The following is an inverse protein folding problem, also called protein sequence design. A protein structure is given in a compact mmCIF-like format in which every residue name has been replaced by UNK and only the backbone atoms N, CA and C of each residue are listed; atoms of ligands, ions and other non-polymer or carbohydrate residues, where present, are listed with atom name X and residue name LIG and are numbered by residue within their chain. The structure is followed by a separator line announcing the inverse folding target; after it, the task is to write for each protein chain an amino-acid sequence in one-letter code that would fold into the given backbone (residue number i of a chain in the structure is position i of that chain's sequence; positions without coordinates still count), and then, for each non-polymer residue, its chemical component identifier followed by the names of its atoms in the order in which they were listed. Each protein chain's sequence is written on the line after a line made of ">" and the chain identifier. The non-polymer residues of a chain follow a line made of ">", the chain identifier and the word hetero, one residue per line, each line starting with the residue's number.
data_IF_453276091602
#
_entry.id   IF_453276091602
#
_cell.length_a   1.000
_cell.length_b   1.000
_cell.length_c   1.000
_cell.angle_alpha   90.00
_cell.angle_beta   90.00
_cell.angle_gamma   90.00
#
_symmetry.space_group_name_H-M   'P 1'
#
loop_
_entity.id
_entity.type
_entity.pdbx_description
1 polymer ?
#
# COMPACT_ATOMS: atom_id res chain seq x y z
N UNK A 1 -38.80 -13.01 -47.54
CA UNK A 1 -39.22 -13.08 -46.42
C UNK A 1 -38.33 -12.68 -45.35
N UNK A 2 -37.45 -12.40 -44.98
CA UNK A 2 -36.57 -12.03 -43.93
C UNK A 2 -37.11 -12.25 -42.74
N UNK A 3 -37.15 -13.36 -41.14
CA UNK A 3 -37.41 -13.18 -40.38
C UNK A 3 -36.09 -13.01 -39.47
N UNK A 4 -35.96 -11.87 -38.63
CA UNK A 4 -35.10 -11.23 -37.53
C UNK A 4 -35.38 -11.63 -36.76
N UNK A 5 -35.06 -12.73 -35.90
CA UNK A 5 -34.80 -13.61 -34.48
C UNK A 5 -34.31 -12.54 -33.62
N UNK A 6 -35.12 -11.36 -33.52
CA UNK A 6 -34.59 -10.42 -31.71
C UNK A 6 -34.07 -11.92 -31.02
N UNK A 7 -32.78 -11.85 -30.43
CA UNK A 7 -32.49 -12.96 -29.07
C UNK A 7 -32.99 -11.51 -27.93
N UNK A 8 -33.96 -11.88 -27.13
CA UNK A 8 -33.32 -10.81 -25.71
C UNK A 8 -32.33 -11.24 -25.43
N UNK A 9 -31.36 -10.46 -25.31
CA UNK A 9 -30.28 -10.72 -24.13
C UNK A 9 -30.54 -10.23 -22.82
N UNK A 10 -31.27 -10.64 -22.01
CA UNK A 10 -31.77 -10.52 -20.73
C UNK A 10 -29.89 -10.46 -19.90
N UNK A 11 -29.75 -9.36 -19.61
CA UNK A 11 -28.59 -9.23 -18.34
C UNK A 11 -29.01 -9.52 -17.25
N UNK A 12 -28.91 -10.02 -16.44
CA UNK A 12 -29.14 -10.41 -15.23
C UNK A 12 -27.91 -10.13 -14.60
N UNK A 13 -27.87 -8.26 -14.29
CA UNK A 13 -27.32 -7.71 -13.20
C UNK A 13 -28.06 -8.19 -11.79
N UNK A 14 -26.73 -8.77 -11.48
CA UNK A 14 -27.14 -9.33 -9.83
C UNK A 14 -27.31 -7.83 -9.05
N UNK A 15 -28.90 -8.13 -8.78
CA UNK A 15 -28.86 -6.89 -7.83
C UNK A 15 -28.47 -7.20 -6.24
N UNK A 16 -27.52 -6.73 -5.93
CA UNK A 16 -26.83 -7.07 -4.13
C UNK A 16 -28.12 -6.64 -3.80
N UNK A 17 -28.09 -8.01 -2.65
CA UNK A 17 -28.99 -7.99 -1.85
C UNK A 17 -28.78 -6.84 -0.59
N UNK A 18 -29.67 -5.91 -0.21
CA UNK A 18 -29.58 -5.04 1.00
C UNK A 18 -28.56 -5.49 1.77
N UNK A 19 -28.71 -6.77 2.41
CA UNK A 19 -28.10 -7.74 3.41
C UNK A 19 -26.40 -7.88 3.19
N UNK A 20 -26.12 -7.79 1.63
CA UNK A 20 -24.93 -8.10 0.61
C UNK A 20 -24.65 -7.04 1.03
N UNK A 21 -24.83 -5.43 1.04
CA UNK A 21 -24.29 -3.82 0.21
C UNK A 21 -23.60 -3.87 1.75
N UNK A 22 -24.52 -4.24 3.65
CA UNK A 22 -24.65 -3.88 4.79
C UNK A 22 -23.06 -4.94 5.14
N UNK A 23 -23.46 -6.00 4.94
CA UNK A 23 -22.74 -6.64 5.18
C UNK A 23 -20.69 -6.04 4.23
N UNK A 24 -20.97 -5.65 3.26
CA UNK A 24 -19.78 -5.46 2.29
C UNK A 24 -19.31 -4.20 3.14
N UNK A 25 -19.96 -3.17 3.68
CA UNK A 25 -20.25 -2.20 4.27
C UNK A 25 -18.97 -2.27 5.62
N UNK A 26 -19.81 -3.19 6.55
CA UNK A 26 -19.10 -3.45 7.81
C UNK A 26 -17.86 -4.24 7.56
N UNK A 27 -17.30 -5.15 6.69
CA UNK A 27 -16.00 -5.69 6.53
C UNK A 27 -15.32 -4.47 6.38
N UNK A 28 -15.42 -3.40 5.56
CA UNK A 28 -14.39 -2.22 5.15
C UNK A 28 -14.11 -1.51 6.55
N UNK A 29 -15.18 -1.25 7.43
CA UNK A 29 -14.54 -0.67 8.75
C UNK A 29 -13.57 -1.40 9.77
N UNK A 30 -12.29 -0.36 10.16
CA UNK A 30 -12.06 -0.83 11.65
C UNK A 30 -12.53 -1.13 12.55
N UNK A 31 -11.84 -1.65 13.60
CA UNK A 31 -12.54 -2.14 14.93
C UNK A 31 -12.81 -0.52 15.60
N UNK A 32 -12.47 0.63 15.51
CA UNK A 32 -13.45 1.77 16.22
C UNK A 32 -14.37 2.38 15.41
N UNK A 33 -14.10 2.26 14.32
CA UNK A 33 -15.57 3.14 12.97
C UNK A 33 -16.53 2.09 13.64
N UNK A 34 -16.26 0.61 13.39
CA UNK A 34 -17.60 -0.08 13.54
C UNK A 34 -18.14 -0.45 14.99
N UNK A 35 -17.35 0.00 16.50
CA UNK A 35 -17.85 0.67 17.13
C UNK A 35 -18.54 1.84 17.93
N UNK A 36 -18.53 2.81 17.09
CA UNK A 36 -19.08 4.15 16.88
C UNK A 36 -20.32 4.13 15.82
N UNK A 37 -20.26 3.42 14.49
CA UNK A 37 -21.71 2.83 14.12
C UNK A 37 -21.99 1.99 14.96
N UNK A 38 -22.18 1.25 15.92
CA UNK A 38 -22.73 0.27 16.20
C UNK A 38 -23.71 0.79 17.40
N UNK A 39 -22.71 1.82 18.37
CA UNK A 39 -23.24 2.83 19.26
C UNK A 39 -24.37 4.03 18.40
N UNK A 40 -24.37 4.54 17.34
CA UNK A 40 -25.42 5.06 16.69
C UNK A 40 -26.66 4.56 16.93
N UNK A 41 -26.42 2.71 16.36
CA UNK A 41 -27.50 2.28 15.41
C UNK A 41 -28.53 1.46 17.12
N UNK A 42 -27.69 1.46 18.21
CA UNK A 42 -28.00 1.16 19.53
C UNK A 42 -28.60 2.28 20.42
N UNK A 43 -28.14 3.53 20.32
CA UNK A 43 -29.02 4.91 20.69
C UNK A 43 -30.42 4.75 19.54
N UNK A 44 -30.47 4.18 18.61
CA UNK A 44 -31.58 4.78 17.74
C UNK A 44 -32.53 3.64 17.36
N UNK A 45 -32.32 2.71 17.74
CA UNK A 45 -32.90 0.97 17.90
C UNK A 45 -33.03 0.54 18.78
N UNK A 46 -34.34 0.47 19.64
CA UNK A 46 -34.69 -0.06 21.11
C UNK A 46 -34.97 -1.35 20.63
N UNK A 47 -34.71 -2.21 19.21
CA UNK A 47 -34.79 -3.42 18.94
C UNK A 47 -33.10 -4.33 19.40
N UNK A 48 -32.57 -3.38 19.67
CA UNK A 48 -31.02 -3.92 20.11
C UNK A 48 -30.61 -3.87 21.35
N UNK A 49 -29.92 -4.69 22.10
CA UNK A 49 -29.83 -4.99 23.43
C UNK A 49 -28.19 -5.67 23.13
N UNK A 50 -27.70 -5.02 24.20
CA UNK A 50 -26.04 -5.39 24.61
C UNK A 50 -25.97 -6.59 25.93
N UNK A 51 -25.55 -7.82 25.80
CA UNK A 51 -25.73 -9.01 26.72
C UNK A 51 -24.75 -8.55 27.35
N UNK A 52 -24.32 -8.84 28.85
CA UNK A 52 -23.11 -8.61 29.53
C UNK A 52 -22.09 -10.02 29.14
N UNK A 53 -20.95 -9.20 29.06
CA UNK A 53 -19.99 -10.19 28.86
C UNK A 53 -18.91 -10.59 29.80
N UNK A 54 -18.21 -11.66 29.56
CA UNK A 54 -17.62 -12.45 30.80
C UNK A 54 -16.34 -12.11 30.74
N UNK A 55 -15.45 -11.19 32.08
CA UNK A 55 -14.35 -11.47 32.19
C UNK A 55 -13.48 -12.56 32.61
N UNK A 56 -12.23 -12.90 32.06
CA UNK A 56 -11.78 -13.61 32.89
C UNK A 56 -11.25 -13.26 34.33
N UNK A 57 -10.75 -14.42 35.12
CA UNK A 57 -10.45 -13.63 36.19
C UNK A 57 -8.66 -13.68 37.05
N UNK A 58 -8.12 -14.48 35.73
CA UNK A 58 -6.64 -14.46 35.59
C UNK A 58 -6.20 -13.20 35.13
N UNK A 59 -6.82 -12.73 33.33
CA UNK A 59 -6.09 -11.91 32.87
C UNK A 59 -7.09 -10.75 32.74
N UNK A 60 -8.52 -10.75 33.15
CA UNK A 60 -9.51 -9.59 33.03
C UNK A 60 -9.84 -9.55 31.49
N UNK A 61 -9.25 -10.15 30.89
CA UNK A 61 -10.02 -10.33 29.20
C UNK A 61 -11.29 -10.47 29.31
N UNK A 62 -12.02 -9.88 28.41
CA UNK A 62 -13.12 -9.88 28.04
C UNK A 62 -13.44 -11.30 26.89
N UNK A 63 -14.63 -12.38 26.99
CA UNK A 63 -14.00 -13.10 25.85
C UNK A 63 -15.63 -13.76 25.78
N UNK A 64 -16.64 -14.11 24.50
CA UNK A 64 -17.47 -14.50 24.15
C UNK A 64 -17.71 -16.35 23.97
N UNK A 65 -18.12 -16.83 24.94
CA UNK A 65 -18.71 -17.98 24.77
C UNK A 65 -18.25 -18.96 26.34
N UNK A 66 -18.91 -19.69 26.35
CA UNK A 66 -19.16 -20.42 27.97
C UNK A 66 -17.94 -21.14 28.95
N UNK A 67 -16.88 -21.63 28.29
CA UNK A 67 -15.71 -21.76 27.85
C UNK A 67 -15.15 -21.62 28.75
N UNK A 68 -13.75 -21.94 29.56
CA UNK A 68 -12.87 -21.60 30.32
C UNK A 68 -11.44 -19.90 29.17
N UNK A 69 -11.10 -19.47 29.52
CA UNK A 69 -10.72 -18.18 29.04
C UNK A 69 -9.37 -18.98 27.95
N UNK A 70 -9.23 -18.42 26.67
CA UNK A 70 -8.64 -19.36 25.39
C UNK A 70 -6.74 -18.58 25.80
N UNK A 71 -7.02 -17.97 26.58
CA UNK A 71 -5.37 -17.31 26.76
C UNK A 71 -5.01 -17.63 27.39
N UNK A 72 -5.84 -18.20 28.81
CA UNK A 72 -5.28 -18.76 30.29
C UNK A 72 -5.18 -20.35 30.61
N UNK A 73 -6.36 -20.47 30.26
CA UNK A 73 -6.08 -22.19 29.79
C UNK A 73 -6.40 -22.18 27.97
N UNK A 74 -5.56 -22.58 27.20
CA UNK A 74 -5.67 -22.83 26.26
C UNK A 74 -6.11 -24.21 26.06
N UNK A 75 -7.16 -24.58 24.68
CA UNK A 75 -7.32 -25.99 24.77
C UNK A 75 -6.74 -26.42 23.64
N UNK A 76 -5.56 -27.24 24.62
CA UNK A 76 -4.51 -28.00 23.25
C UNK A 76 -5.02 -28.20 21.86
N UNK A 77 -4.86 -27.61 21.28
CA UNK A 77 -4.81 -27.92 19.77
C UNK A 77 -4.16 -28.73 19.39
N UNK A 78 -4.99 -29.86 18.72
CA UNK A 78 -4.56 -31.26 18.17
C UNK A 78 -3.30 -31.28 17.23
N UNK A 79 -2.90 -29.94 16.58
CA UNK A 79 -1.67 -29.30 15.78
C UNK A 79 -1.19 -28.62 16.23
N UNK A 80 -0.38 -28.40 16.71
CA UNK A 80 1.10 -27.41 16.94
C UNK A 80 0.85 -26.31 16.32
N UNK A 81 0.61 -26.59 14.47
CA UNK A 81 0.71 -25.55 13.37
C UNK A 81 -0.41 -24.47 13.75
N UNK A 82 -1.45 -24.99 13.94
CA UNK A 82 -2.58 -24.20 13.98
C UNK A 82 -2.92 -23.19 15.12
N UNK A 83 -2.93 -21.91 14.86
CA UNK A 83 -2.95 -20.60 15.23
C UNK A 83 -4.47 -20.52 16.34
N UNK A 84 -4.19 -20.03 17.62
CA UNK A 84 -5.47 -20.20 18.45
C UNK A 84 -6.22 -18.52 18.26
N UNK A 85 -6.73 -18.61 17.73
CA UNK A 85 -8.01 -17.43 17.54
C UNK A 85 -9.10 -17.09 18.31
N UNK A 86 -8.99 -16.09 18.85
CA UNK A 86 -10.62 -15.60 19.79
C UNK A 86 -10.79 -14.46 19.80
N UNK A 87 -12.01 -14.08 19.44
CA UNK A 87 -13.11 -12.50 19.59
C UNK A 87 -12.96 -11.98 20.95
N UNK A 88 -12.73 -10.52 20.75
CA UNK A 88 -12.31 -9.52 21.91
C UNK A 88 -13.56 -8.23 21.36
N UNK A 89 -14.91 -8.96 22.37
CA UNK A 89 -16.01 -7.57 22.27
C UNK A 89 -15.59 -6.50 22.27
N UNK A 90 -14.38 -5.80 22.75
CA UNK A 90 -14.09 -4.85 23.24
C UNK A 90 -12.85 -4.18 22.70
N UNK A 91 -12.70 -2.93 21.93
CA UNK A 91 -11.41 -2.19 21.65
C UNK A 91 -10.48 -1.50 22.57
N UNK A 92 -10.83 -2.00 23.72
CA UNK A 92 -10.22 -1.31 24.94
C UNK A 92 -8.63 -1.86 24.47
N UNK A 93 -8.10 -1.22 24.11
CA UNK A 93 -6.38 -2.06 23.81
C UNK A 93 -5.98 -1.09 24.95
N UNK A 94 -4.81 -2.28 26.03
CA UNK A 94 -4.01 -1.81 26.76
C UNK A 94 -2.83 -1.99 26.34
N UNK A 95 -2.06 -0.89 25.66
CA UNK A 95 -0.20 -1.29 26.19
C UNK A 95 -0.06 -1.54 26.99
N UNK A 96 0.34 -3.25 27.35
CA UNK A 96 1.64 -3.33 28.07
C UNK A 96 2.33 -2.50 27.99
N UNK A 97 2.79 -1.66 28.99
CA UNK A 97 3.87 -1.38 29.06
C UNK A 97 5.30 -2.13 29.43
N UNK A 98 5.92 -2.60 28.49
CA UNK A 98 7.47 -3.51 28.79
C UNK A 98 8.14 -2.33 28.98
N UNK A 99 8.93 -2.15 30.25
CA UNK A 99 9.81 -1.43 31.17
C UNK A 99 10.82 -0.66 30.39
N UNK A 100 11.23 -1.49 28.63
CA UNK A 100 11.94 -1.44 27.73
C UNK A 100 11.76 0.03 26.89
N UNK A 101 11.51 1.08 27.71
CA UNK A 101 11.15 2.25 27.09
C UNK A 101 12.64 3.49 26.41
N UNK A 102 13.31 2.66 25.96
CA UNK A 102 14.86 2.95 25.89
C UNK A 102 15.35 2.90 24.53
N UNK A 103 14.93 1.94 23.33
CA UNK A 103 14.58 2.55 22.31
C UNK A 103 13.29 2.77 21.38
N UNK A 104 12.62 3.58 21.57
CA UNK A 104 11.56 3.96 20.90
C UNK A 104 12.14 5.13 20.33
N UNK A 105 13.09 5.22 19.05
CA UNK A 105 13.19 5.93 18.26
C UNK A 105 11.83 5.77 17.75
N UNK A 106 11.37 7.01 17.30
CA UNK A 106 9.93 6.72 16.66
C UNK A 106 10.90 7.10 15.55
N UNK A 107 10.46 5.66 14.63
CA UNK A 107 10.33 6.26 13.80
C UNK A 107 9.34 6.98 13.39
N UNK A 108 9.70 8.06 13.24
CA UNK A 108 9.40 9.62 13.08
C UNK A 108 9.80 9.87 11.52
N UNK A 109 8.72 8.85 10.98
CA UNK A 109 8.23 8.36 9.37
C UNK A 109 8.75 10.26 9.13
N UNK A 110 9.36 10.62 8.46
CA UNK A 110 9.46 12.12 7.78
C UNK A 110 8.77 11.90 7.27
N UNK A 111 7.64 13.33 7.06
CA UNK A 111 6.64 13.39 6.62
C UNK A 111 7.43 13.11 4.85
N UNK A 112 6.85 12.41 3.81
CA UNK A 112 7.27 12.22 2.91
C UNK A 112 7.59 13.46 2.16
N UNK A 113 8.85 13.83 1.86
CA UNK A 113 9.29 15.76 1.05
C UNK A 113 8.69 15.25 0.22
N UNK A 114 7.80 16.62 -0.13
CA UNK A 114 7.22 17.01 -1.72
C UNK A 114 8.64 17.12 -2.35
N UNK A 115 8.22 16.25 -3.80
CA UNK A 115 9.31 16.44 -4.96
C UNK A 115 9.88 17.66 -4.84
N UNK A 116 9.72 18.67 -5.22
CA UNK A 116 9.79 20.01 -5.30
C UNK A 116 10.91 20.23 -3.98
N UNK A 117 10.74 20.07 -3.02
CA UNK A 117 11.24 20.32 -1.64
C UNK A 117 12.71 18.88 -1.71
N UNK A 118 12.64 17.73 -2.20
CA UNK A 118 13.42 17.08 -2.44
C UNK A 118 14.32 17.32 -3.86
N UNK A 119 14.23 17.75 -4.38
CA UNK A 119 15.37 18.41 -5.86
C UNK A 119 15.71 19.14 -4.98
N UNK A 120 15.31 20.06 -4.60
CA UNK A 120 15.72 21.31 -4.55
C UNK A 120 17.08 21.16 -3.04
N UNK A 121 17.16 20.32 -2.56
CA UNK A 121 17.75 20.14 -1.41
C UNK A 121 19.09 18.95 -1.77
N UNK A 122 18.58 18.39 -3.16
CA UNK A 122 20.33 18.01 -3.86
C UNK A 122 20.84 19.00 -4.78
N UNK A 123 19.85 19.87 -5.32
CA UNK A 123 20.76 21.18 -6.17
C UNK A 123 21.46 22.06 -5.22
N UNK A 124 20.83 22.48 -4.00
CA UNK A 124 21.19 23.55 -3.70
C UNK A 124 22.26 24.11 -3.07
N UNK A 125 23.35 23.01 -2.97
CA UNK A 125 24.64 23.25 -2.47
C UNK A 125 25.24 23.79 -3.79
N UNK A 126 25.04 23.48 -4.87
CA UNK A 126 25.76 23.61 -6.16
C UNK A 126 25.82 24.71 -6.87
N UNK A 127 24.20 25.16 -6.49
CA UNK A 127 23.78 26.62 -7.24
C UNK A 127 24.15 27.93 -6.50
N UNK A 128 24.36 28.70 -7.11
CA UNK A 128 24.58 30.07 -6.42
C UNK A 128 23.05 30.42 -5.87
N UNK A 129 23.45 31.39 -4.97
CA UNK A 129 21.99 31.49 -4.14
C UNK A 129 21.08 32.62 -4.77
N UNK A 130 21.59 32.65 -6.04
CA UNK A 130 20.68 33.80 -6.63
C UNK A 130 19.96 32.70 -7.61
N UNK A 131 20.59 31.56 -8.28
CA UNK A 131 19.84 30.61 -9.14
C UNK A 131 18.73 30.03 -8.16
N UNK A 132 18.85 29.77 -6.81
CA UNK A 132 18.23 29.05 -6.46
C UNK A 132 16.78 29.60 -5.88
N UNK A 133 16.32 30.50 -6.18
CA UNK A 133 15.08 31.41 -6.43
C UNK A 133 14.51 30.75 -7.92
N UNK A 134 15.38 30.61 -8.76
CA UNK A 134 14.53 30.14 -10.22
C UNK A 134 14.63 29.02 -9.91
N UNK A 135 15.48 27.96 -9.45
CA UNK A 135 15.53 26.51 -9.22
C UNK A 135 13.80 26.54 -8.47
N UNK A 136 14.08 26.63 -7.45
CA UNK A 136 12.72 26.87 -6.98
C UNK A 136 11.68 27.36 -7.34
N UNK A 137 11.18 27.99 -8.21
CA UNK A 137 10.17 28.35 -8.81
C UNK A 137 9.90 27.52 -10.28
N UNK A 138 11.18 27.15 -10.37
CA UNK A 138 10.73 25.95 -11.55
C UNK A 138 10.13 24.85 -11.13
N UNK A 139 10.53 24.09 -9.97
CA UNK A 139 10.20 22.74 -9.08
C UNK A 139 8.56 23.11 -8.69
N UNK A 140 8.17 24.44 -8.42
CA UNK A 140 7.14 24.61 -8.10
C UNK A 140 6.15 24.86 -9.02
N UNK A 141 6.25 25.04 -10.34
CA UNK A 141 5.88 25.08 -11.40
C UNK A 141 5.40 23.37 -12.30
N UNK A 142 5.89 22.53 -11.91
CA UNK A 142 6.01 20.93 -12.07
C UNK A 142 4.82 20.15 -12.25
N UNK A 143 4.03 19.81 -13.04
CA UNK A 143 3.04 19.02 -13.43
C UNK A 143 2.83 17.68 -12.32
N UNK A 144 1.85 16.72 -12.72
CA UNK A 144 1.91 15.71 -11.86
C UNK A 144 3.06 14.34 -12.62
N UNK A 145 3.51 14.75 -13.29
CA UNK A 145 4.17 13.92 -14.09
C UNK A 145 5.89 13.91 -13.91
N UNK A 146 5.98 15.15 -13.34
CA UNK A 146 6.96 15.46 -12.82
C UNK A 146 7.76 17.15 -14.29
N UNK A 147 7.13 17.25 -14.97
CA UNK A 147 7.72 17.97 -16.61
C UNK A 147 7.00 19.34 -16.12
N UNK A 148 7.82 20.07 -16.71
CA UNK A 148 7.71 21.36 -16.19
C UNK A 148 6.61 22.66 -17.79
N UNK A 149 5.58 22.89 -16.64
CA UNK A 149 4.23 23.79 -17.47
C UNK A 149 4.61 25.20 -18.11
N UNK A 150 5.70 25.26 -17.57
CA UNK A 150 5.65 26.70 -17.56
C UNK A 150 6.53 27.13 -19.09
N UNK A 151 6.80 27.64 -20.07
CA UNK A 151 7.28 28.12 -20.87
C UNK A 151 9.00 29.11 -20.70
N UNK A 152 10.04 28.66 -20.50
CA UNK A 152 11.26 28.64 -20.16
C UNK A 152 11.51 30.42 -20.22
N UNK A 153 11.05 30.99 -21.51
CA UNK A 153 10.88 32.39 -21.78
C UNK A 153 10.28 33.23 -20.66
N UNK A 154 9.17 32.65 -20.56
CA UNK A 154 8.27 33.46 -19.38
C UNK A 154 9.08 33.57 -17.80
N UNK A 155 9.75 31.89 -17.72
CA UNK A 155 10.92 32.38 -16.51
C UNK A 155 11.76 33.17 -16.61
N UNK A 156 12.44 33.19 -17.55
CA UNK A 156 13.58 33.91 -18.01
C UNK A 156 12.97 36.06 -17.89
N UNK A 157 11.73 35.71 -18.56
CA UNK A 157 11.72 37.35 -18.44
C UNK A 157 10.73 37.83 -17.02
N UNK A 158 10.46 36.98 -16.01
CA UNK A 158 10.13 37.04 -15.13
C UNK A 158 11.07 37.29 -13.80
N UNK A 159 12.21 36.58 -13.98
CA UNK A 159 13.12 36.89 -12.96
C UNK A 159 14.02 38.26 -13.89
N UNK A 160 13.91 38.53 -14.77
CA UNK A 160 15.05 39.68 -15.33
C UNK A 160 16.43 38.89 -16.06
N UNK A 161 15.98 37.82 -15.87
CA UNK A 161 17.41 36.70 -16.51
C UNK A 161 17.67 36.59 -18.20
N UNK A 162 19.22 36.13 -18.47
CA UNK A 162 19.15 35.71 -19.79
C UNK A 162 18.78 34.11 -19.89
N UNK A 163 18.23 33.49 -20.81
CA UNK A 163 17.41 32.43 -20.88
C UNK A 163 18.82 31.54 -20.85
N UNK A 164 20.11 31.73 -21.40
CA UNK A 164 20.93 31.19 -21.19
C UNK A 164 21.35 30.39 -19.71
N UNK A 165 20.85 31.21 -18.86
CA UNK A 165 21.09 31.17 -16.97
C UNK A 165 20.10 30.34 -16.74
N UNK A 166 18.55 30.71 -16.83
CA UNK A 166 17.29 29.59 -16.58
C UNK A 166 17.93 27.57 -17.37
N UNK A 167 18.35 27.95 -18.48
CA UNK A 167 18.60 26.67 -18.88
C UNK A 167 19.83 26.12 -18.06
N UNK A 168 20.64 26.52 -17.74
CA UNK A 168 21.64 26.08 -16.91
C UNK A 168 21.34 25.42 -15.62
N UNK A 169 20.20 25.97 -15.06
CA UNK A 169 19.52 25.48 -13.60
C UNK A 169 18.29 24.67 -14.15
N UNK A 170 17.60 24.74 -15.28
CA UNK A 170 17.43 23.31 -15.64
C UNK A 170 18.10 21.64 -15.98
N UNK A 171 19.32 22.32 -16.62
CA UNK A 171 20.10 21.37 -16.75
C UNK A 171 20.23 20.77 -15.31
N UNK A 172 21.06 21.53 -14.52
CA UNK A 172 21.09 21.48 -13.10
C UNK A 172 20.13 20.21 -12.37
N UNK A 173 18.79 20.74 -12.39
CA UNK A 173 17.25 20.13 -12.01
C UNK A 173 16.95 18.62 -13.06
N UNK A 174 17.68 18.87 -14.35
CA UNK A 174 17.45 17.00 -14.44
C UNK A 174 18.08 16.27 -14.07
N UNK A 175 19.57 16.69 -13.62
CA UNK A 175 20.50 15.54 -13.49
C UNK A 175 20.20 15.10 -11.99
N UNK A 176 19.74 15.66 -11.43
CA UNK A 176 19.00 15.48 -10.27
C UNK A 176 18.19 14.12 -10.12
N UNK A 177 17.62 13.46 -8.76
CA UNK A 177 16.96 12.67 -8.46
C UNK A 177 15.57 13.04 -8.36
N UNK A 178 14.80 12.48 -9.15
CA UNK A 178 14.73 11.33 -10.47
C UNK A 178 14.82 12.18 -11.59
N UNK A 179 15.62 11.47 -12.43
CA UNK A 179 16.55 12.64 -13.41
C UNK A 179 15.44 12.50 -14.85
N UNK A 180 15.75 13.93 -15.14
CA UNK A 180 14.90 14.30 -16.52
C UNK A 180 13.58 14.89 -15.81
N UNK A 181 13.70 15.17 -14.40
CA UNK A 181 12.71 16.06 -13.90
C UNK A 181 12.66 17.39 -14.14
N UNK A 182 11.40 18.31 -14.31
CA UNK A 182 11.84 19.70 -15.03
C UNK A 182 12.21 19.68 -16.41
N UNK A 183 12.17 18.67 -17.33
CA UNK A 183 12.00 18.54 -18.22
C UNK A 183 10.58 19.37 -19.14
N UNK A 184 10.94 19.90 -20.61
CA UNK A 184 9.30 20.30 -20.99
C UNK A 184 8.41 19.37 -21.52
N UNK A 185 8.97 18.16 -21.88
CA UNK A 185 8.98 17.14 -22.45
C UNK A 185 9.14 16.07 -22.10
N UNK A 186 8.33 14.71 -22.13
CA UNK A 186 8.69 13.18 -21.99
C UNK A 186 9.76 13.08 -23.25
N UNK A 187 9.86 13.40 -23.79
CA UNK A 187 11.01 13.36 -25.14
C UNK A 187 12.60 13.76 -24.86
N UNK A 188 12.74 15.10 -23.68
CA UNK A 188 13.86 15.51 -23.35
C UNK A 188 14.03 15.15 -21.76
N UNK A 189 13.05 14.42 -21.51
CA UNK A 189 13.20 13.80 -20.27
C UNK A 189 14.23 12.73 -20.30
N UNK A 190 13.63 12.06 -21.33
CA UNK A 190 14.27 10.44 -21.87
C UNK A 190 15.39 11.00 -22.33
N UNK A 191 16.70 11.99 -23.33
CA UNK A 191 16.99 12.44 -23.47
C UNK A 191 18.17 12.49 -22.58
N UNK A 192 17.58 13.03 -21.27
CA UNK A 192 18.42 13.41 -20.21
C UNK A 192 18.66 12.17 -19.15
N UNK A 193 17.82 11.68 -19.17
CA UNK A 193 18.03 9.84 -18.75
C UNK A 193 18.98 9.36 -19.67
N UNK A 194 19.23 9.49 -20.80
CA UNK A 194 19.97 9.07 -21.63
C UNK A 194 21.34 9.06 -21.65
N UNK A 195 21.34 10.51 -21.61
CA UNK A 195 23.15 11.23 -21.50
C UNK A 195 23.73 10.60 -19.98
N UNK A 196 22.57 10.37 -19.07
CA UNK A 196 23.28 10.14 -17.86
C UNK A 196 23.65 8.70 -17.73
N UNK A 197 23.25 7.73 -18.25
CA UNK A 197 22.66 6.54 -18.58
C UNK A 197 24.14 6.18 -19.45
N UNK A 198 24.31 7.22 -20.70
CA UNK A 198 25.62 6.89 -21.34
C UNK A 198 26.92 7.08 -20.71
N UNK A 199 27.05 7.76 -19.46
CA UNK A 199 28.29 7.89 -18.78
C UNK A 199 28.73 6.45 -17.76
N UNK A 200 27.97 5.94 -17.49
CA UNK A 200 27.82 4.61 -16.94
C UNK A 200 27.84 3.53 -17.49
N UNK A 201 26.65 3.20 -18.86
CA UNK A 201 26.39 2.02 -19.53
C UNK A 201 26.96 2.26 -21.20
N UNK A 202 26.92 1.30 -21.97
CA UNK A 202 26.95 1.07 -22.85
C UNK A 202 25.29 0.95 -23.78
N UNK A 203 25.03 1.98 -24.25
CA UNK A 203 24.01 2.15 -24.93
C UNK A 203 23.49 1.72 -26.24
N UNK A 204 22.70 1.25 -26.51
CA UNK A 204 22.12 0.70 -27.85
C UNK A 204 22.41 1.71 -29.15
N UNK A 205 22.97 1.97 -30.22
CA UNK A 205 23.47 2.62 -30.89
C UNK A 205 21.90 3.38 -32.07
N UNK A 206 22.15 4.45 -32.20
CA UNK A 206 20.88 5.34 -32.49
C UNK A 206 19.42 5.45 -31.28
N UNK A 207 19.57 5.29 -30.17
CA UNK A 207 18.63 5.11 -28.74
C UNK A 207 18.60 7.00 -29.46
N UNK A 208 19.55 7.74 -29.15
CA UNK A 208 18.89 9.47 -28.89
C UNK A 208 18.28 9.49 -30.30
N UNK A 209 18.49 9.17 -31.12
CA UNK A 209 18.06 9.57 -32.64
C UNK A 209 16.57 8.64 -33.01
N UNK A 210 16.25 7.58 -32.13
CA UNK A 210 15.19 7.08 -31.97
C UNK A 210 14.07 7.34 -31.59
N UNK A 211 14.24 8.26 -30.22
CA UNK A 211 13.67 9.08 -29.37
C UNK A 211 13.74 10.23 -29.95
N UNK A 212 14.69 11.32 -30.53
CA UNK A 212 14.45 12.81 -31.40
C UNK A 212 13.14 12.70 -32.24
N UNK A 213 13.27 11.56 -33.02
CA UNK A 213 12.59 11.50 -34.31
C UNK A 213 11.51 10.30 -34.43
N UNK A 214 11.45 9.74 -33.44
CA UNK A 214 10.70 8.79 -33.57
C UNK A 214 9.61 8.15 -32.21
N UNK A 215 9.54 9.41 -31.45
CA UNK A 215 8.98 8.86 -30.15
C UNK A 215 7.45 8.69 -30.33
N UNK A 216 6.49 9.09 -31.50
CA UNK A 216 5.44 9.15 -31.75
C UNK A 216 5.58 7.75 -32.41
N UNK A 217 5.80 7.16 -33.15
CA UNK A 217 5.94 5.35 -33.57
C UNK A 217 6.47 4.59 -32.63
N UNK A 218 7.53 5.19 -31.59
CA UNK A 218 7.83 3.83 -30.68
C UNK A 218 6.44 3.85 -30.05
N UNK A 219 5.69 4.72 -29.21
CA UNK A 219 4.66 4.91 -28.14
C UNK A 219 3.72 4.20 -29.27
N UNK A 220 3.31 3.90 -29.94
CA UNK A 220 2.14 3.30 -30.90
C UNK A 220 3.03 1.94 -31.04
N UNK A 221 4.64 1.57 -30.86
CA UNK A 221 4.58 0.23 -31.17
C UNK A 221 5.16 -0.25 -33.27
N UNK A 222 5.35 1.03 -33.62
CA UNK A 222 4.99 0.51 -35.24
C UNK A 222 6.75 0.98 -35.54
N UNK A 223 7.02 -0.18 -35.16
CA UNK A 223 8.74 -0.92 -35.19
C UNK A 223 9.09 -0.83 -36.74
N UNK A 224 8.14 -1.19 -37.81
CA UNK A 224 8.92 -1.34 -38.92
C UNK A 224 9.08 0.28 -39.67
N UNK A 225 8.15 0.88 -39.53
CA UNK A 225 7.98 2.47 -40.18
C UNK A 225 9.30 3.52 -39.40
N UNK A 226 9.90 3.18 -37.73
CA UNK A 226 10.79 3.63 -37.58
C UNK A 226 12.05 3.08 -38.01
N UNK A 227 12.01 1.64 -38.58
CA UNK A 227 13.33 1.36 -39.31
C UNK A 227 13.42 1.94 -40.28
N UNK A 228 12.53 2.12 -40.83
CA UNK A 228 12.28 2.71 -41.95
C UNK A 228 13.01 3.96 -42.36
N UNK A 229 12.29 4.78 -41.68
CA UNK A 229 12.62 6.31 -40.97
C UNK A 229 13.86 6.84 -40.76
N UNK A 230 14.87 5.86 -40.21
CA UNK A 230 15.96 5.60 -39.45
C UNK A 230 17.28 5.10 -40.01
N UNK A 231 16.57 4.29 -41.41
CA UNK A 231 17.33 3.40 -41.88
C UNK A 231 17.99 2.26 -40.99
N UNK A 232 17.44 2.08 -40.25
CA UNK A 232 18.32 1.04 -39.24
C UNK A 232 16.97 -0.43 -39.59
N UNK A 233 17.72 -2.08 -38.86
CA UNK A 233 17.03 -3.33 -39.17
C UNK A 233 15.45 -2.78 -38.13
N UNK A 234 14.68 -3.51 -37.96
CA UNK A 234 14.11 -3.62 -37.45
C UNK A 234 14.09 -4.38 -35.76
N UNK A 235 15.25 -5.38 -35.40
CA UNK A 235 15.38 -6.00 -34.74
C UNK A 235 16.10 -5.05 -34.06
N UNK A 236 16.66 -4.17 -34.11
CA UNK A 236 17.68 -3.20 -33.64
C UNK A 236 16.50 -2.27 -32.93
N UNK A 237 15.27 -1.78 -33.50
CA UNK A 237 14.45 -0.92 -33.46
C UNK A 237 14.16 -1.51 -31.78
N UNK A 238 13.64 -3.31 -32.03
CA UNK A 238 12.84 -3.28 -31.30
C UNK A 238 14.20 -3.87 -29.97
N UNK A 239 15.38 -4.05 -30.11
CA UNK A 239 16.18 -3.77 -29.30
C UNK A 239 16.37 -2.49 -28.27
N UNK A 240 16.26 -1.52 -28.74
CA UNK A 240 16.33 -0.17 -28.65
C UNK A 240 14.93 0.15 -28.10
N UNK A 241 13.89 -0.36 -28.34
CA UNK A 241 12.26 -0.17 -27.65
C UNK A 241 12.50 -0.59 -26.38
N UNK A 242 13.20 -2.13 -26.22
CA UNK A 242 13.30 -3.09 -25.09
C UNK A 242 13.99 -1.95 -24.02
N UNK A 243 15.19 -1.63 -24.45
CA UNK A 243 16.26 -1.03 -23.42
C UNK A 243 15.47 0.47 -23.10
N UNK A 244 14.82 1.11 -23.79
CA UNK A 244 13.76 2.30 -23.39
C UNK A 244 12.75 1.81 -22.50
N UNK A 245 12.28 1.22 -22.78
CA UNK A 245 11.07 0.59 -21.33
C UNK A 245 11.91 -0.17 -20.53
N UNK A 246 12.62 -0.77 -20.64
CA UNK A 246 13.44 -1.48 -18.59
C UNK A 246 14.44 -0.53 -18.54
N UNK A 247 15.04 0.54 -18.91
CA UNK A 247 15.87 1.79 -18.15
C UNK A 247 15.22 3.21 -17.82
N UNK A 248 14.37 3.87 -18.74
CA UNK A 248 14.06 4.93 -19.28
C UNK A 248 12.35 4.84 -18.70
N UNK A 249 12.48 6.23 -18.04
CA UNK A 249 10.96 7.02 -17.62
C UNK A 249 10.61 7.86 -18.68
N UNK A 250 9.48 8.26 -18.93
CA UNK A 250 9.45 9.57 -19.41
C UNK A 250 8.56 10.14 -18.52
N UNK A 251 7.85 9.90 -17.64
CA UNK A 251 7.34 10.53 -16.68
C UNK A 251 7.74 10.78 -15.13
N UNK A 252 9.00 11.12 -14.67
CA UNK A 252 10.00 11.20 -13.78
C UNK A 252 9.78 11.44 -12.40
N UNK A 253 8.37 12.29 -12.10
CA UNK A 253 7.44 12.26 -11.33
C UNK A 253 6.59 11.01 -10.65
N UNK A 254 6.39 10.55 -11.88
CA UNK A 254 5.90 9.17 -11.25
C UNK A 254 6.50 8.14 -10.77
N UNK A 255 7.75 8.34 -10.47
CA UNK A 255 9.00 7.62 -9.92
C UNK A 255 8.89 7.70 -8.32
N UNK A 256 8.93 9.25 -8.07
CA UNK A 256 8.92 9.53 -7.08
C UNK A 256 7.30 9.88 -6.06
N UNK A 257 6.35 10.21 -7.02
CA UNK A 257 4.88 10.41 -6.14
C UNK A 257 4.30 8.96 -5.83
N UNK A 258 4.44 8.00 -7.09
CA UNK A 258 3.86 6.99 -7.45
C UNK A 258 2.81 7.37 -8.66
N UNK A 259 1.91 6.55 -8.75
CA UNK A 259 1.16 6.86 -9.30
C UNK A 259 -0.40 7.47 -8.99
N UNK A 260 -0.38 8.80 -8.23
CA UNK A 260 -1.40 9.57 -7.73
C UNK A 260 -2.46 9.44 -8.23
N UNK A 261 -2.64 8.92 -9.98
CA UNK A 261 -3.91 8.90 -10.12
C UNK A 261 -5.07 7.21 -9.97
N UNK A 262 -3.86 6.85 -8.79
CA UNK A 262 -4.48 5.94 -8.26
C UNK A 262 -5.45 5.89 -7.15
N UNK A 263 -5.34 7.11 -6.75
CA UNK A 263 -6.26 7.91 -5.17
C UNK A 263 -5.74 6.59 -3.94
N UNK A 264 -4.71 6.56 -3.81
CA UNK A 264 -3.87 5.98 -2.61
C UNK A 264 -3.49 7.28 -1.98
N UNK A 265 -4.58 8.02 -0.86
CA UNK A 265 -3.62 9.02 -0.18
C UNK A 265 -2.50 7.90 0.51
N UNK A 266 -1.48 9.23 0.24
CA UNK A 266 0.09 8.18 0.29
C UNK A 266 0.48 8.69 1.85
N UNK A 267 -0.43 9.64 2.58
CA UNK A 267 0.12 9.23 4.13
C UNK A 267 -0.20 7.84 4.32
N UNK A 268 0.55 7.18 4.94
CA UNK A 268 0.57 6.10 5.86
C UNK A 268 -0.88 6.45 6.88
N UNK A 269 -1.79 5.48 7.09
CA UNK A 269 -2.59 5.87 8.58
C UNK A 269 -1.80 5.29 9.52
N UNK A 270 -1.96 6.04 10.90
CA UNK A 270 -1.37 6.43 11.90
C UNK A 270 -2.00 5.31 12.97
N UNK A 271 -1.83 3.95 12.65
CA UNK A 271 -2.85 2.90 13.48
C UNK A 271 -2.50 3.35 15.27
N UNK A 272 -2.99 3.68 15.83
CA UNK A 272 -2.91 4.23 17.15
C UNK A 272 -3.67 2.56 18.08
N UNK A 273 -4.78 2.15 17.46
CA UNK A 273 -4.99 0.70 17.93
C UNK A 273 -5.48 -0.55 16.62
N UNK A 274 -4.48 -1.76 17.15
CA UNK A 274 -4.80 -2.64 16.11
C UNK A 274 -5.85 -3.40 16.16
N UNK A 275 -6.49 -4.08 15.49
CA UNK A 275 -7.74 -5.08 15.40
C UNK A 275 -7.27 -6.24 15.21
N UNK A 276 -5.81 -6.28 14.91
CA UNK A 276 -6.24 -7.77 15.51
C UNK A 276 -4.65 -7.73 16.25
N UNK A 277 -4.13 -8.63 17.07
CA UNK A 277 -2.97 -8.78 17.60
C UNK A 277 -2.92 -10.42 17.49
N UNK A 278 -1.50 -10.45 17.42
CA UNK A 278 -0.49 -11.64 17.01
C UNK A 278 0.81 -11.87 17.72
N UNK A 279 0.58 -12.99 18.98
CA UNK A 279 1.74 -12.94 19.79
C UNK A 279 1.71 -14.08 20.11
N UNK A 280 2.81 -14.64 20.43
CA UNK A 280 3.61 -16.43 20.54
C UNK A 280 2.61 -16.98 21.83
N UNK A 281 2.60 -17.97 22.09
CA UNK A 281 1.89 -18.79 22.85
C UNK A 281 2.80 -19.02 24.33
N UNK A 282 4.01 -19.13 23.67
CA UNK A 282 5.17 -19.63 24.78
C UNK A 282 6.49 -18.81 24.22
N UNK A 283 7.35 -18.99 24.91
CA UNK A 283 8.52 -18.44 24.72
C UNK A 283 9.40 -19.33 23.20
N UNK A 284 8.90 -20.25 23.19
CA UNK A 284 9.40 -20.82 22.28
C UNK A 284 9.31 -20.36 20.50
N UNK A 285 9.69 -20.59 19.61
CA UNK A 285 9.74 -19.82 18.31
C UNK A 285 8.89 -20.77 17.43
N UNK A 286 8.82 -22.54 18.07
CA UNK A 286 8.01 -23.20 17.24
C UNK A 286 6.11 -23.06 18.06
N UNK A 287 6.10 -22.67 19.32
CA UNK A 287 4.80 -22.90 19.95
C UNK A 287 4.12 -21.92 18.83
N UNK A 288 2.48 -22.69 19.29
CA UNK A 288 1.42 -21.52 18.13
C UNK A 288 1.08 -20.51 18.71
N UNK A 289 0.53 -19.54 17.69
CA UNK A 289 0.15 -17.90 17.76
C UNK A 289 -1.13 -17.93 18.44
N UNK A 290 -1.09 -17.20 19.52
CA UNK A 290 -2.23 -16.47 19.95
C UNK A 290 -2.92 -15.20 18.43
N UNK A 291 -3.88 -15.45 18.49
CA UNK A 291 -4.25 -14.14 17.45
C UNK A 291 -5.55 -13.97 18.19
N UNK A 292 -5.25 -12.64 18.71
CA UNK A 292 -7.06 -12.00 19.28
C UNK A 292 -7.17 -10.84 18.12
N UNK A 293 -8.26 -10.83 17.71
CA UNK A 293 -8.65 -10.16 16.62
C UNK A 293 -10.21 -9.08 17.55
N UNK A 294 -10.07 -7.92 17.56
CA UNK A 294 -10.89 -6.81 18.23
C UNK A 294 -12.55 -6.51 17.34
N UNK A 295 -13.82 -7.27 17.40
CA UNK A 295 -14.48 -7.44 16.80
C UNK A 295 -15.72 -6.37 17.97
N UNK A 296 -15.94 -5.16 17.89
CA UNK A 296 -16.93 -4.76 19.25
C UNK A 296 -18.21 -5.00 18.64
N UNK A 297 -18.81 -5.36 20.15
CA UNK A 297 -20.02 -6.10 20.11
C UNK A 297 -20.51 -7.43 19.38
N UNK A 298 -19.40 -8.11 19.04
CA UNK A 298 -19.88 -9.37 18.43
C UNK A 298 -19.67 -10.57 19.66
N UNK A 299 -20.74 -11.38 19.42
CA UNK A 299 -21.57 -12.50 20.08
C UNK A 299 -22.19 -11.57 21.18
N UNK A 300 -22.08 -10.19 21.78
CA UNK A 300 -22.72 -9.93 22.48
C UNK A 300 -23.90 -8.80 21.93
N UNK A 301 -24.19 -8.37 21.02
CA UNK A 301 -25.38 -7.54 20.67
C UNK A 301 -26.35 -8.99 20.32
N UNK A 302 -27.44 -8.37 20.57
CA UNK A 302 -28.60 -9.48 20.45
C UNK A 302 -29.45 -8.89 19.99
N UNK A 303 -30.36 -9.12 19.62
CA UNK A 303 -32.17 -8.65 19.30
C UNK A 303 -33.10 -8.73 20.57
N UNK A 304 -33.32 -7.73 21.44
CA UNK A 304 -34.03 -7.90 22.30
C UNK A 304 -35.56 -8.96 22.54
N UNK A 305 -35.24 -9.67 22.93
CA UNK A 305 -36.61 -10.79 23.11
C UNK A 305 -38.20 -10.22 23.71
N UNK A 306 -37.77 -9.45 24.26
CA UNK A 306 -38.75 -8.97 24.89
C UNK A 306 -39.39 -7.93 23.70
N UNK A 307 -39.00 -7.28 23.18
CA UNK A 307 -39.44 -6.87 21.76
C UNK A 307 -39.85 -7.23 20.70
N UNK A 308 -39.56 -8.23 20.39
CA UNK A 308 -39.82 -9.00 19.23
C UNK A 308 -41.15 -10.04 19.94
N UNK A 309 -41.40 -10.12 21.51
CA UNK A 309 -42.64 -9.94 21.78
C UNK A 309 -43.41 -9.13 21.93
N UNK A 310 -43.16 -8.31 21.95
CA UNK A 310 -44.08 -6.86 22.23
C UNK A 310 -44.74 -6.30 20.87
N UNK A 311 -44.15 -6.35 19.62
CA UNK A 311 -44.70 -6.45 18.25
C UNK A 311 -46.05 -6.92 18.11
N UNK A 312 -46.34 -8.32 18.89
CA UNK A 312 -47.34 -9.00 18.40
C UNK A 312 -48.95 -8.59 19.37
N UNK A 313 -48.63 -7.61 20.25
CA UNK A 313 -49.43 -6.27 20.44
C UNK A 313 -49.73 -5.15 20.95
N UNK A 314 -48.93 -4.54 19.51
CA UNK A 314 -48.72 -3.50 19.55
C UNK A 314 -50.01 -2.58 18.46
N UNK A 315 -50.58 -1.65 19.03
CA UNK A 315 -51.36 -1.18 17.88
C UNK A 315 -51.09 -0.66 16.19
N UNK A 316 -52.17 -0.99 15.01
CA UNK A 316 -51.84 -1.20 13.87
C UNK A 316 -50.88 0.35 13.56
N UNK A 317 -50.58 1.39 14.27
CA UNK A 317 -50.09 2.38 14.14
C UNK A 317 -49.02 2.62 14.17
N UNK A 318 -48.10 1.66 15.05
CA UNK A 318 -46.66 1.57 14.92
C UNK A 318 -45.90 0.38 14.85
N UNK A 319 -47.22 -0.29 14.51
CA UNK A 319 -46.72 -1.77 14.19
C UNK A 319 -45.68 -1.93 13.18
N UNK A 320 -45.83 -1.06 11.65
CA UNK A 320 -44.82 -0.59 10.26
C UNK A 320 -43.71 -0.43 11.07
N UNK A 321 -43.17 0.70 11.97
CA UNK A 321 -42.18 1.26 11.97
C UNK A 321 -41.48 0.18 13.22
N UNK A 322 -42.37 -0.32 14.11
CA UNK A 322 -41.52 -1.60 15.30
C UNK A 322 -41.16 -2.81 14.33
N UNK A 323 -41.89 -3.57 13.13
CA UNK A 323 -41.58 -4.17 11.84
C UNK A 323 -39.75 -3.78 11.68
N UNK A 324 -39.81 -2.37 10.97
CA UNK A 324 -38.93 -2.18 10.47
C UNK A 324 -37.60 -2.10 11.37
N UNK A 325 -37.59 -1.67 12.54
CA UNK A 325 -36.64 -1.38 13.33
C UNK A 325 -36.29 -2.70 13.67
N UNK A 326 -37.43 -4.06 13.85
CA UNK A 326 -36.66 -5.17 14.44
C UNK A 326 -36.10 -5.64 12.98
N UNK A 327 -36.15 -5.49 11.80
CA UNK A 327 -35.63 -6.23 10.51
C UNK A 327 -34.23 -5.28 10.60
N UNK A 328 -33.88 -4.02 10.72
CA UNK A 328 -32.47 -3.47 10.59
C UNK A 328 -31.95 -3.96 11.85
N UNK A 329 -32.77 -4.47 13.02
CA UNK A 329 -31.24 -4.97 14.54
C UNK A 329 -31.01 -6.48 13.67
N UNK A 330 -31.80 -7.40 13.00
CA UNK A 330 -31.91 -8.71 12.88
C UNK A 330 -30.52 -8.68 11.87
N UNK A 331 -30.83 -7.57 10.91
CA UNK A 331 -30.02 -7.71 9.51
C UNK A 331 -28.18 -6.84 10.40
N UNK A 332 -28.59 -6.16 11.10
CA UNK A 332 -27.56 -5.56 11.97
C UNK A 332 -26.36 -6.94 12.47
N UNK A 333 -27.21 -7.55 13.37
CA UNK A 333 -26.22 -8.77 14.05
C UNK A 333 -25.86 -9.73 13.00
N UNK A 334 -26.63 -10.31 12.06
CA UNK A 334 -26.18 -10.85 10.66
C UNK A 334 -25.05 -10.50 10.30
N UNK A 335 -24.96 -9.60 9.96
CA UNK A 335 -23.97 -8.86 9.02
C UNK A 335 -22.47 -8.66 10.31
N UNK A 336 -22.74 -8.57 11.21
CA UNK A 336 -21.72 -8.39 12.43
C UNK A 336 -21.08 -9.92 12.76
N UNK A 337 -22.09 -10.44 12.60
CA UNK A 337 -21.49 -11.90 12.70
C UNK A 337 -20.62 -13.00 11.47
N UNK A 338 -21.23 -12.25 9.88
CA UNK A 338 -20.63 -12.74 9.70
C UNK A 338 -18.84 -11.75 9.02
N UNK A 339 -19.24 -10.63 8.94
CA UNK A 339 -17.77 -9.72 9.34
C UNK A 339 -16.87 -10.74 10.35
N UNK A 340 -17.34 -11.11 11.38
CA UNK A 340 -16.53 -11.74 12.44
C UNK A 340 -16.05 -13.18 12.30
N UNK A 341 -16.77 -13.56 11.89
CA UNK A 341 -16.68 -14.79 10.74
C UNK A 341 -15.33 -14.77 9.88
N UNK A 342 -15.83 -13.81 8.91
CA UNK A 342 -14.27 -13.55 7.59
C UNK A 342 -13.14 -13.21 8.00
N UNK A 343 -13.29 -12.17 9.32
CA UNK A 343 -11.83 -11.49 9.51
C UNK A 343 -11.23 -13.13 10.40
N UNK A 344 -11.92 -13.97 10.74
CA UNK A 344 -11.33 -14.83 11.91
C UNK A 344 -10.76 -15.86 11.04
N UNK A 345 -11.02 -16.04 10.02
CA UNK A 345 -11.14 -17.11 9.03
C UNK A 345 -9.86 -16.68 8.27
N UNK A 346 -9.72 -14.99 7.94
CA UNK A 346 -8.36 -14.41 6.77
C UNK A 346 -7.18 -14.88 8.33
N UNK A 347 -7.51 -13.94 9.26
CA UNK A 347 -6.11 -13.97 10.20
C UNK A 347 -5.71 -15.41 10.59
N UNK A 348 -6.36 -16.22 10.58
CA UNK A 348 -6.64 -17.95 11.08
C UNK A 348 -5.18 -18.11 10.10
N UNK A 349 -5.36 -18.11 8.99
CA UNK A 349 -5.10 -18.33 7.27
C UNK A 349 -3.85 -18.04 7.06
N UNK A 350 -3.41 -16.33 7.74
CA UNK A 350 -2.22 -15.27 7.55
C UNK A 350 -1.35 -15.92 8.23
N UNK A 351 -1.73 -15.99 9.57
CA UNK A 351 -1.24 -16.81 10.73
C UNK A 351 -0.42 -17.92 10.65
N UNK A 352 -0.86 -18.59 9.43
CA UNK A 352 -0.60 -20.21 9.35
C UNK A 352 0.57 -19.41 7.96
N UNK A 353 -0.02 -19.14 6.78
CA UNK A 353 0.76 -18.74 6.03
C UNK A 353 1.97 -18.19 5.69
N UNK A 354 2.36 -17.30 6.73
CA UNK A 354 3.17 -16.19 6.77
C UNK A 354 3.65 -15.80 8.40
N UNK A 355 4.11 -17.76 8.63
CA UNK A 355 4.57 -17.96 9.88
C UNK A 355 6.27 -17.61 10.02
N UNK A 356 6.63 -17.43 9.08
CA UNK A 356 8.15 -17.17 8.73
C UNK A 356 8.30 -15.66 8.77
N UNK A 357 7.38 -14.82 8.23
CA UNK A 357 7.51 -13.75 8.13
C UNK A 357 6.86 -12.69 9.26
N UNK A 358 6.00 -13.57 10.31
CA UNK A 358 5.41 -13.10 11.64
C UNK A 358 6.74 -13.32 12.69
N UNK A 359 7.44 -14.20 12.02
CA UNK A 359 8.89 -14.35 13.09
C UNK A 359 10.21 -14.18 12.99
N UNK A 360 10.23 -13.98 11.71
CA UNK A 360 11.92 -13.45 10.83
C UNK A 360 11.96 -12.34 10.37
N UNK A 361 10.44 -11.57 10.17
CA UNK A 361 10.23 -10.45 9.66
C UNK A 361 10.65 -10.12 7.68
N UNK A 362 10.88 -9.02 7.13
CA UNK A 362 10.37 -8.66 6.20
C UNK A 362 10.65 -9.95 4.62
N UNK A 363 11.93 -10.06 5.27
CA UNK A 363 12.33 -10.93 3.84
C UNK A 363 11.63 -12.39 3.83
N UNK A 364 11.06 -12.79 4.90
CA UNK A 364 10.77 -14.20 5.19
C UNK A 364 9.03 -14.06 4.54
N UNK A 365 8.57 -12.76 4.01
CA UNK A 365 7.42 -12.94 3.76
C UNK A 365 7.23 -13.87 2.35
N UNK A 366 6.41 -14.55 2.78
CA UNK A 366 6.26 -15.70 1.53
C UNK A 366 5.03 -14.86 0.62
N UNK A 367 5.32 -14.87 -0.37
CA UNK A 367 3.74 -14.52 -1.66
C UNK A 367 2.78 -15.22 -1.47
N UNK A 368 1.92 -13.97 -1.29
CA UNK A 368 0.43 -14.30 -1.37
C UNK A 368 -0.52 -13.62 -2.14
N UNK A 369 -1.44 -13.55 -2.64
CA UNK A 369 -2.09 -12.74 -3.39
C UNK A 369 -3.58 -12.70 -2.45
N UNK A 370 -4.79 -12.18 -2.88
CA UNK A 370 -6.06 -11.52 -1.95
C UNK A 370 -6.81 -12.69 -2.73
N UNK A 371 -6.37 -13.16 -4.53
CA UNK A 371 -7.04 -14.52 -5.22
C UNK A 371 -6.84 -15.14 -4.53
N UNK A 372 -6.00 -15.43 -4.54
CA UNK A 372 -5.37 -17.10 -4.02
C UNK A 372 -5.63 -17.27 -2.94
N UNK A 373 -6.16 -16.54 -1.93
CA UNK A 373 -6.63 -16.59 -0.62
C UNK A 373 -7.82 -16.16 -0.49
N UNK A 374 -8.76 -15.55 -1.48
CA UNK A 374 -10.32 -15.90 -1.71
C UNK A 374 -10.69 -17.16 -1.94
N UNK A 375 -9.97 -17.74 -3.07
CA UNK A 375 -10.27 -18.64 -3.52
C UNK A 375 -10.20 -19.50 -2.71
N UNK A 376 -9.09 -19.96 -1.62
CA UNK A 376 -8.81 -20.95 -0.52
C UNK A 376 -10.03 -20.85 0.80
N UNK A 377 -10.77 -19.72 0.98
CA UNK A 377 -11.55 -19.19 1.61
C UNK A 377 -12.94 -19.36 1.34
N UNK A 378 -12.85 -19.91 -0.02
CA UNK A 378 -14.23 -19.53 -1.01
C UNK A 378 -14.85 -18.57 -0.65
N UNK A 379 -14.65 -17.71 -0.80
CA UNK A 379 -15.23 -16.06 -0.88
C UNK A 379 -14.90 -15.59 -2.05
N UNK A 380 -15.23 -14.10 -2.47
CA UNK A 380 -15.26 -13.46 -3.53
C UNK A 380 -13.90 -13.00 -3.17
N UNK A 381 -13.05 -12.17 -3.81
CA UNK A 381 -11.84 -11.40 -3.65
C UNK A 381 -12.27 -9.92 -3.21
N UNK A 382 -12.85 -9.85 -4.05
CA UNK A 382 -13.50 -8.02 -3.40
C UNK A 382 -13.77 -8.17 -1.72
N UNK A 383 -13.81 -9.54 -1.18
CA UNK A 383 -14.74 -9.47 0.02
C UNK A 383 -13.04 -9.80 0.96
N UNK A 384 -12.08 -9.78 0.58
CA UNK A 384 -10.62 -10.38 1.46
C UNK A 384 -10.12 -8.93 1.05
N UNK A 385 -10.55 -8.04 -0.34
CA UNK A 385 -9.58 -6.75 -0.34
C UNK A 385 -10.55 -5.72 0.41
N UNK A 386 -11.59 -5.66 0.73
CA UNK A 386 -12.47 -4.67 2.07
C UNK A 386 -11.75 -5.41 3.15
N UNK A 387 -12.02 -6.61 3.35
CA UNK A 387 -11.81 -7.33 5.05
C UNK A 387 -9.86 -6.86 5.24
N UNK A 388 -9.11 -6.58 4.31
CA UNK A 388 -7.78 -6.13 4.23
C UNK A 388 -7.76 -4.64 4.44
N UNK A 389 -8.73 -3.61 4.11
CA UNK A 389 -8.54 -2.43 3.53
C UNK A 389 -8.59 -1.83 5.08
N UNK A 390 -7.70 -0.79 5.57
CA UNK A 390 -8.44 -0.05 6.73
C UNK A 390 -7.84 -0.72 7.98
N UNK A 391 -7.48 -1.76 7.94
CA UNK A 391 -6.92 -2.82 9.32
C UNK A 391 -5.14 -2.79 9.68
N UNK A 392 -5.52 -3.21 10.84
CA UNK A 392 -3.95 -2.97 11.36
C UNK A 392 -3.78 -4.39 12.51
N UNK A 393 -2.55 -4.61 12.56
CA UNK A 393 -1.73 -6.26 13.28
C UNK A 393 -1.12 -6.05 13.60
N UNK A 394 -0.90 -6.05 15.51
CA UNK A 394 0.28 -5.73 16.08
C UNK A 394 0.78 -7.25 16.44
N UNK A 395 2.49 -7.06 15.92
CA UNK A 395 2.63 -8.07 15.94
C UNK A 395 3.17 -8.73 16.87
N UNK A 396 4.39 -9.70 17.02
CA UNK A 396 4.67 -9.84 18.77
C UNK A 396 5.95 -9.33 19.05
N UNK A 397 6.72 -8.90 18.20
CA UNK A 397 7.42 -7.54 18.49
C UNK A 397 7.02 -6.24 18.87
N UNK A 398 5.90 -5.90 19.03
CA UNK A 398 4.80 -4.68 19.54
C UNK A 398 4.65 -3.64 18.47
N UNK A 399 5.26 -3.92 17.09
CA UNK A 399 5.08 -3.02 15.84
C UNK A 399 3.52 -3.23 15.49
N UNK A 400 2.99 -2.10 15.03
CA UNK A 400 1.60 -2.05 14.37
C UNK A 400 1.87 -1.99 13.28
N UNK A 401 1.78 -2.97 12.70
CA UNK A 401 1.49 -2.35 10.57
C UNK A 401 0.20 -3.08 10.34
N UNK A 402 0.01 -2.27 8.80
CA UNK A 402 -1.51 -2.68 8.03
C UNK A 402 -1.34 -3.88 7.31
N UNK A 403 -2.37 -4.29 7.54
CA UNK A 403 -2.61 -5.90 7.21
C UNK A 403 -2.14 -5.79 5.76
N UNK A 404 -2.50 -4.70 4.98
CA UNK A 404 -1.91 -4.95 3.40
C UNK A 404 -0.40 -5.49 3.35
N UNK A 405 0.39 -4.89 4.16
CA UNK A 405 1.66 -5.85 4.09
C UNK A 405 2.45 -7.10 4.05
N UNK A 406 0.83 -7.66 4.36
CA UNK A 406 1.01 -9.41 4.33
C UNK A 406 0.77 -9.70 2.68
N UNK A 407 0.51 -8.89 1.86
CA UNK A 407 0.33 -9.17 0.40
C UNK A 407 0.92 -8.42 -0.64
N UNK A 408 1.86 -7.74 0.00
CA UNK A 408 3.20 -6.80 -0.59
C UNK A 408 4.24 -7.54 -1.24
N UNK A 409 3.94 -8.20 -2.31
CA UNK A 409 5.08 -8.53 -2.94
C UNK A 409 6.52 -7.95 -3.32
N UNK A 410 6.41 -6.75 -3.29
CA UNK A 410 7.38 -6.18 -3.57
C UNK A 410 8.35 -5.95 -1.93
N UNK A 411 7.94 -6.19 -1.31
CA UNK A 411 8.38 -5.97 0.07
C UNK A 411 9.76 -6.72 0.42
N UNK A 412 9.79 -8.12 0.14
CA UNK A 412 11.44 -9.03 0.05
C UNK A 412 12.31 -8.43 -0.63
N UNK A 413 11.85 -8.15 -2.08
CA UNK A 413 13.06 -7.00 -3.01
C UNK A 413 13.48 -5.97 -2.27
N UNK A 414 12.43 -4.98 -2.20
CA UNK A 414 12.86 -3.79 -1.18
C UNK A 414 13.68 -4.08 0.26
N UNK A 415 13.58 -5.18 0.63
CA UNK A 415 14.62 -5.20 1.95
C UNK A 415 15.67 -5.77 1.80
N UNK A 416 15.65 -6.69 0.69
CA UNK A 416 16.73 -7.31 0.42
C UNK A 416 17.68 -6.17 -0.43
N UNK A 417 16.90 -5.20 -1.38
CA UNK A 417 17.80 -4.06 -1.71
C UNK A 417 18.73 -3.59 -0.61
N UNK A 418 17.64 -2.98 0.22
CA UNK A 418 17.98 -2.06 1.56
C UNK A 418 19.49 -2.57 1.87
N UNK A 419 19.64 -3.99 2.34
CA UNK A 419 20.00 -4.64 3.16
C UNK A 419 21.42 -4.52 1.84
N UNK A 420 21.41 -4.78 0.58
CA UNK A 420 22.70 -4.77 0.10
C UNK A 420 23.46 -3.38 0.04
N UNK A 421 22.29 -2.38 0.23
CA UNK A 421 22.79 -0.91 0.07
C UNK A 421 23.48 -0.56 1.66
N UNK A 422 23.11 -0.85 2.52
CA UNK A 422 23.65 -0.92 3.86
C UNK A 422 24.84 -1.71 3.89
N UNK A 423 24.84 -2.70 3.08
CA UNK A 423 26.32 -3.34 3.30
C UNK A 423 27.34 -3.39 2.05
N UNK A 424 26.58 -1.84 1.10
CA UNK A 424 28.05 -1.50 0.01
C UNK A 424 29.17 -0.71 1.16
N UNK A 425 30.33 -0.78 0.53
CA UNK A 425 31.81 -0.30 0.61
C UNK A 425 31.89 0.48 -0.51
N UNK A 426 31.51 0.37 -1.68
CA UNK A 426 31.68 1.46 -1.84
C UNK A 426 29.85 1.51 -2.95
N UNK A 427 29.29 2.95 -3.09
CA UNK A 427 27.91 3.35 -3.67
C UNK A 427 27.99 2.33 -5.03
N UNK A 428 26.81 1.49 -5.05
CA UNK A 428 27.08 0.40 -6.34
C UNK A 428 25.39 1.27 -7.48
N UNK A 429 25.64 1.16 -8.67
CA UNK A 429 25.10 1.45 -9.70
C UNK A 429 23.07 0.84 -9.16
N UNK A 430 22.20 1.10 -9.82
CA UNK A 430 21.01 0.66 -9.97
C UNK A 430 21.44 -0.98 -10.73
N UNK A 431 21.98 -0.85 -12.13
CA UNK A 431 22.18 -1.98 -12.59
C UNK A 431 22.88 -3.23 -11.72
N UNK A 432 24.48 -2.87 -11.06
CA UNK A 432 24.57 -3.89 -10.22
C UNK A 432 23.99 -4.42 -9.61
N UNK A 433 22.90 -3.35 -8.44
CA UNK A 433 22.11 -3.83 -7.23
C UNK A 433 21.00 -4.75 -8.36
N UNK A 434 20.71 -4.77 -9.47
CA UNK A 434 19.84 -5.89 -10.29
C UNK A 434 20.52 -7.18 -10.88
N UNK A 435 21.47 -6.93 -10.87
CA UNK A 435 22.69 -8.30 -11.25
C UNK A 435 22.47 -8.65 -9.96
N UNK A 436 23.28 -8.48 -8.61
CA UNK A 436 22.99 -8.87 -7.40
C UNK A 436 21.60 -9.61 -6.71
N UNK A 437 20.59 -8.65 -6.97
CA UNK A 437 19.58 -9.38 -6.80
C UNK A 437 18.89 -10.48 -7.47
N UNK A 438 19.17 -10.50 -8.73
CA UNK A 438 19.16 -11.64 -9.97
C UNK A 438 19.62 -13.28 -9.40
N UNK A 439 20.95 -12.90 -8.93
CA UNK A 439 22.00 -13.87 -7.99
C UNK A 439 20.76 -14.14 -6.69
N UNK A 440 20.53 -13.72 -6.26
CA UNK A 440 19.72 -13.66 -4.86
C UNK A 440 18.11 -15.04 -5.41
N UNK A 441 17.79 -14.83 -6.79
CA UNK A 441 17.01 -15.10 -7.06
C UNK A 441 15.51 -13.98 -7.53
N UNK A 442 15.92 -12.68 -7.28
CA UNK A 442 14.95 -11.85 -7.42
C UNK A 442 14.90 -11.41 -9.30
N UNK A 443 14.52 -11.91 -9.93
CA UNK A 443 14.54 -10.66 -11.11
C UNK A 443 13.63 -9.89 -11.27
N UNK A 444 14.86 -8.99 -11.23
CA UNK A 444 14.19 -7.50 -11.28
C UNK A 444 14.72 -6.64 -12.10
N UNK A 445 14.42 -6.01 -13.08
CA UNK A 445 14.96 -4.45 -13.70
C UNK A 445 15.48 -3.54 -13.41
N UNK A 446 16.51 -2.85 -13.73
CA UNK A 446 17.63 -1.65 -12.65
C UNK A 446 15.89 -0.49 -12.56
N UNK A 447 14.97 -0.39 -13.56
CA UNK A 447 14.13 0.62 -13.70
C UNK A 447 12.94 0.55 -12.53
N UNK A 448 12.48 -0.86 -11.99
CA UNK A 448 11.76 -1.37 -10.84
C UNK A 448 13.19 -1.35 -9.57
N UNK A 449 14.07 -1.76 -10.03
CA UNK A 449 15.24 -1.43 -8.67
C UNK A 449 15.07 0.45 -8.43
N UNK A 450 15.32 0.97 -9.60
CA UNK A 450 15.11 2.53 -9.00
C UNK A 450 13.90 3.19 -8.69
N UNK A 451 13.30 2.54 -8.98
CA UNK A 451 11.88 2.80 -8.30
C UNK A 451 11.74 2.29 -6.85
N UNK A 452 12.34 1.06 -6.27
CA UNK A 452 12.08 0.93 -4.91
C UNK A 452 12.72 1.18 -4.20
N UNK A 453 14.18 1.88 -4.76
CA UNK A 453 15.40 2.46 -3.98
C UNK A 453 14.69 4.23 -3.69
N UNK A 454 13.73 4.64 -4.52
CA UNK A 454 13.00 5.98 -4.63
C UNK A 454 12.28 5.81 -3.29
N UNK A 455 11.26 4.64 -3.37
CA UNK A 455 10.91 4.49 -2.63
C UNK A 455 10.93 3.97 -1.15
N UNK A 456 12.19 3.65 -1.06
CA UNK A 456 12.69 3.47 0.72
C UNK A 456 13.82 4.70 0.73
N UNK A 457 14.02 5.69 0.43
CA UNK A 457 14.41 7.53 0.44
C UNK A 457 15.36 7.49 0.44
N UNK A 458 16.45 6.00 -0.80
CA UNK A 458 17.82 5.93 -0.39
C UNK A 458 17.95 7.14 -1.93
N UNK A 459 19.07 7.55 -2.00
CA UNK A 459 19.66 8.41 -3.03
C UNK A 459 20.67 8.01 -4.04
N UNK A 460 20.44 7.78 -5.24
CA UNK A 460 21.19 7.24 -6.70
C UNK A 460 22.79 7.25 -5.88
N UNK A 461 23.41 6.18 -7.06
CA UNK A 461 24.90 5.97 -6.47
C UNK A 461 25.44 7.34 -6.67
N UNK A 462 25.48 8.20 -7.80
CA UNK A 462 26.12 9.10 -7.97
C UNK A 462 26.29 10.34 -6.89
N UNK A 463 25.04 10.61 -6.28
CA UNK A 463 24.54 11.22 -5.16
C UNK A 463 25.44 10.92 -3.82
N UNK A 464 24.73 9.22 -3.56
CA UNK A 464 25.65 8.65 -2.32
C UNK A 464 27.41 8.93 -2.33
N UNK A 465 28.09 9.20 -3.20
CA UNK A 465 29.44 9.53 -3.45
C UNK A 465 29.59 11.09 -2.84
N UNK A 466 28.80 11.71 -3.24
CA UNK A 466 29.26 13.48 -2.61
C UNK A 466 28.55 13.13 -1.12
N UNK A 467 28.58 12.54 -0.55
CA UNK A 467 27.84 12.51 1.29
C UNK A 467 28.92 11.36 1.74
N UNK A 468 30.36 12.73 2.27
CA UNK A 468 30.77 11.90 3.48
C UNK A 468 29.93 11.07 5.23
N UNK A 469 30.51 9.97 4.42
CA UNK A 469 29.88 9.20 6.01
C UNK A 469 29.56 10.29 7.05
N UNK A 470 28.50 10.25 7.50
CA UNK A 470 28.48 11.02 9.03
C UNK A 470 28.67 10.03 9.75
N UNK A 471 29.49 9.63 10.42
CA UNK A 471 30.06 8.98 11.71
C UNK A 471 28.87 9.47 12.66
N UNK A 472 27.67 8.52 12.98
CA UNK A 472 27.36 8.62 13.98
C UNK A 472 27.53 8.16 15.64
N UNK A 473 27.95 9.25 15.96
CA UNK A 473 28.57 9.00 17.53
C UNK A 473 27.36 8.89 18.18
#
# INVERSE_FOLDING_TARGET
>A
MLQTRLRPSTQIRPMTTAHLAQTMALIELSAVELEQKVQAELANNPALEVKDSRRCSICERQFTGSGPCPRCNPVQSPNQDQPIVFVSPRCDYIKSRSDDDTSQERDLQSAKEDLPTYVLKQIAPELPPEDRQIAAFILSNLDEDGLLEAPIIEIARYYHVPMSRVERVINQIQRADPVGVGSPSPQEALLAQLEILSETQTIPPHSSRAIQEGMDLLSRHQYPELARKLGISSLQIEDIARFISENLNPFPGRAFWGDIRSGQSDTPPVYTQPDAIIAPSDESLDAPFFVEVFSPYAGILRVNPLFRQAISQVSEDNAEQWKSDLGRAELLVKCLQQRTTTIVRLMTRLAVLQREFIIHGDIHLHPLTRASLAKELEVHESTISRAVANKSVQMPNGHIIPLAKFFDRSLQVRTALKQIIEDETTPMSDNEISEILDEQGYSVARRTVAKYRAMEGILPSHLRQSQPATEVA
#
